data_IF_480943350219
#
_entry.id   IF_480943350219
#
_cell.length_a   1.000
_cell.length_b   1.000
_cell.length_c   1.000
_cell.angle_alpha   90.00
_cell.angle_beta   90.00
_cell.angle_gamma   90.00
#
_symmetry.space_group_name_H-M   'P 1'
#
loop_
_entity.id
_entity.type
_entity.pdbx_description
1 polymer ?
#
# COMPACT_ATOMS: atom_id res chain seq x y z
N UNK A 1 28.40 6.83 10.56
CA UNK A 1 28.46 6.55 9.36
C UNK A 1 27.17 7.77 8.78
N UNK A 2 27.60 8.30 7.82
CA UNK A 2 26.82 9.10 7.31
C UNK A 2 25.09 8.61 6.43
N UNK A 3 23.72 8.64 6.74
CA UNK A 3 23.00 8.43 6.27
C UNK A 3 22.58 9.11 4.93
N UNK A 4 22.94 7.97 3.81
CA UNK A 4 22.54 8.89 2.53
C UNK A 4 20.65 9.34 2.42
N UNK A 5 20.53 10.67 2.38
CA UNK A 5 19.27 10.52 1.80
C UNK A 5 19.31 9.94 0.74
N UNK A 6 18.26 9.31 0.41
CA UNK A 6 17.48 8.48 -0.94
C UNK A 6 16.98 9.80 -1.74
N UNK A 7 16.99 10.44 -2.70
CA UNK A 7 16.27 11.63 -2.89
C UNK A 7 14.69 10.82 -3.24
N UNK A 8 14.34 12.09 -2.23
CA UNK A 8 12.48 11.55 -2.89
C UNK A 8 11.65 11.30 -4.47
N UNK A 9 11.63 10.21 -4.25
CA UNK A 9 11.23 10.05 -5.68
C UNK A 9 9.95 10.48 -6.17
N UNK A 10 10.45 11.25 -7.68
CA UNK A 10 9.57 12.47 -8.11
C UNK A 10 8.38 11.49 -8.87
N UNK A 11 6.85 11.88 -8.98
CA UNK A 11 6.30 11.45 -10.13
C UNK A 11 6.77 11.57 -11.23
N UNK A 12 6.93 11.24 -12.57
CA UNK A 12 6.91 11.99 -13.60
C UNK A 12 6.08 12.03 -14.59
N UNK A 13 6.44 13.52 -14.84
CA UNK A 13 5.17 13.84 -15.98
C UNK A 13 4.45 13.39 -16.90
N UNK A 14 3.14 12.73 -17.25
CA UNK A 14 2.87 12.58 -18.91
C UNK A 14 1.59 13.16 -18.88
N UNK A 15 1.86 13.42 -20.32
CA UNK A 15 0.82 14.16 -20.93
C UNK A 15 0.63 12.97 -21.66
N UNK A 16 -0.84 13.42 -21.93
CA UNK A 16 -2.18 12.16 -23.03
C UNK A 16 -3.04 12.75 -23.22
N UNK A 17 -3.32 12.38 -24.99
CA UNK A 17 -4.33 13.33 -25.53
C UNK A 17 -5.35 12.64 -25.57
N UNK A 18 -6.49 13.30 -25.33
CA UNK A 18 -7.71 12.63 -25.23
C UNK A 18 -9.27 12.88 -25.99
N UNK A 19 -9.91 12.34 -27.22
CA UNK A 19 -10.84 12.87 -27.36
C UNK A 19 -12.00 13.35 -26.52
N UNK A 20 -13.03 13.92 -27.24
CA UNK A 20 -13.90 14.92 -26.69
C UNK A 20 -14.70 13.50 -25.62
N UNK A 21 -15.28 13.09 -26.28
CA UNK A 21 -15.70 11.56 -25.27
C UNK A 21 -15.10 11.35 -24.07
N UNK A 22 -13.70 10.76 -24.57
CA UNK A 22 -13.07 10.19 -23.64
C UNK A 22 -12.66 11.05 -22.35
N UNK A 23 -12.55 12.84 -22.88
CA UNK A 23 -12.19 13.71 -22.25
C UNK A 23 -13.42 14.01 -20.41
N UNK A 24 -14.45 13.97 -21.46
CA UNK A 24 -16.00 13.94 -20.49
C UNK A 24 -16.24 12.58 -19.94
N UNK A 25 -15.56 11.49 -20.52
CA UNK A 25 -15.58 10.33 -19.10
C UNK A 25 -15.46 10.52 -18.06
N UNK A 26 -13.69 10.84 -17.99
CA UNK A 26 -12.73 11.52 -17.23
C UNK A 26 -13.38 11.72 -16.06
N UNK A 27 -14.07 12.88 -16.69
CA UNK A 27 -14.22 14.23 -16.12
C UNK A 27 -15.39 13.94 -15.03
N UNK A 28 -16.20 12.96 -15.68
CA UNK A 28 -17.44 12.57 -15.07
C UNK A 28 -17.21 11.60 -13.63
N UNK A 29 -15.96 10.56 -14.52
CA UNK A 29 -15.28 9.82 -13.05
C UNK A 29 -14.54 10.18 -12.13
N UNK A 30 -14.02 11.40 -12.54
CA UNK A 30 -13.16 12.38 -10.98
C UNK A 30 -14.64 12.85 -10.49
N UNK A 31 -15.60 13.45 -11.07
CA UNK A 31 -16.76 13.86 -10.23
C UNK A 31 -17.30 12.75 -9.42
N UNK A 32 -17.91 11.75 -9.84
CA UNK A 32 -18.55 10.26 -8.91
C UNK A 32 -17.82 10.04 -8.10
N UNK A 33 -16.26 10.07 -8.32
CA UNK A 33 -15.19 9.65 -7.25
C UNK A 33 -14.72 10.34 -5.98
N UNK A 34 -14.82 12.12 -6.32
CA UNK A 34 -14.29 12.67 -5.71
C UNK A 34 -12.47 12.56 -5.77
N UNK A 35 -11.78 11.86 -6.97
CA UNK A 35 -10.73 12.15 -7.25
C UNK A 35 -9.91 12.81 -8.20
N UNK A 36 -8.94 13.02 -8.23
CA UNK A 36 -8.03 14.00 -9.19
C UNK A 36 -7.95 13.13 -10.67
N UNK A 37 -8.27 13.55 -11.84
CA UNK A 37 -7.93 13.45 -13.26
C UNK A 37 -6.92 12.43 -12.99
N UNK A 38 -5.92 12.72 -12.35
CA UNK A 38 -4.47 12.21 -12.47
C UNK A 38 -4.60 10.86 -11.84
N UNK A 39 -5.62 10.69 -10.53
CA UNK A 39 -5.54 9.75 -9.75
C UNK A 39 -6.36 8.67 -10.73
N UNK A 40 -7.21 9.12 -11.21
CA UNK A 40 -8.57 8.35 -11.93
C UNK A 40 -7.61 7.60 -12.98
N UNK A 41 -6.92 8.69 -13.65
CA UNK A 41 -6.00 7.94 -14.49
C UNK A 41 -5.19 6.77 -14.27
N UNK A 42 -4.66 7.04 -13.18
CA UNK A 42 -3.47 5.85 -12.66
C UNK A 42 -4.13 4.69 -12.26
N UNK A 43 -5.26 4.98 -11.70
CA UNK A 43 -5.94 3.34 -11.02
C UNK A 43 -6.87 2.76 -12.37
N UNK A 44 -7.53 3.63 -13.66
CA UNK A 44 -7.75 3.02 -14.64
C UNK A 44 -6.38 2.31 -15.61
N UNK A 45 -5.17 2.59 -15.20
CA UNK A 45 -4.01 2.13 -16.00
C UNK A 45 -3.51 0.81 -15.55
N UNK A 46 -3.81 0.83 -14.09
CA UNK A 46 -3.51 -0.34 -13.14
C UNK A 46 -4.34 -1.07 -13.37
N UNK A 47 -5.67 -0.83 -13.36
CA UNK A 47 -6.59 -2.18 -13.38
C UNK A 47 -6.39 -2.62 -15.24
N UNK A 48 -6.55 -1.48 -16.07
CA UNK A 48 -6.15 -2.04 -17.31
C UNK A 48 -4.63 -2.82 -17.46
N UNK A 49 -4.00 -2.81 -17.06
CA UNK A 49 -2.86 -3.56 -16.68
C UNK A 49 -3.32 -5.15 -16.09
N UNK A 50 -3.75 -5.06 -14.78
CA UNK A 50 -4.09 -6.05 -14.27
C UNK A 50 -4.92 -6.97 -15.41
N UNK A 51 -6.09 -6.49 -16.11
CA UNK A 51 -6.49 -7.33 -17.18
C UNK A 51 -6.19 -8.00 -18.10
N UNK A 52 -5.21 -7.02 -18.39
CA UNK A 52 -4.21 -7.57 -19.95
C UNK A 52 -2.84 -8.41 -19.47
N UNK A 53 -2.44 -8.17 -18.02
CA UNK A 53 -1.35 -9.14 -17.59
C UNK A 53 -1.89 -10.24 -16.47
N UNK A 54 -3.17 -10.33 -16.27
CA UNK A 54 -4.01 -11.21 -15.73
C UNK A 54 -3.98 -12.93 -16.72
N UNK A 55 -3.97 -12.42 -18.13
CA UNK A 55 -4.13 -13.20 -18.96
C UNK A 55 -2.47 -14.21 -19.44
N UNK A 56 -1.57 -13.24 -18.86
CA UNK A 56 -0.34 -13.99 -19.20
C UNK A 56 0.37 -14.58 -18.02
N UNK A 57 0.15 -14.15 -16.62
CA UNK A 57 0.44 -14.58 -15.43
C UNK A 57 -0.61 -13.93 -14.15
N UNK A 58 -1.10 -15.38 -13.76
CA UNK A 58 -2.62 -15.07 -12.30
C UNK A 58 -1.52 -14.45 -11.22
N UNK A 59 0.23 -14.87 -11.03
CA UNK A 59 0.61 -14.47 -9.86
C UNK A 59 1.35 -13.11 -10.00
N UNK A 60 1.79 -12.59 -10.78
CA UNK A 60 2.18 -11.08 -10.87
C UNK A 60 0.63 -10.37 -11.08
N UNK A 61 -0.63 -10.29 -11.60
CA UNK A 61 -1.98 -9.70 -10.77
C UNK A 61 -1.84 -9.54 -9.54
N UNK A 62 -1.84 -10.45 -9.30
CA UNK A 62 -1.90 -10.78 -7.68
C UNK A 62 -1.15 -9.95 -6.69
N UNK A 63 0.32 -9.90 -7.23
CA UNK A 63 1.30 -9.56 -6.52
C UNK A 63 0.96 -7.38 -6.95
N UNK A 64 0.78 -7.10 -7.91
CA UNK A 64 1.02 -6.36 -7.96
C UNK A 64 -0.45 -5.27 -7.57
N UNK A 65 -1.30 -6.44 -7.32
CA UNK A 65 -2.50 -5.63 -6.48
C UNK A 65 -2.42 -5.47 -4.97
N UNK A 66 -1.52 -6.63 -4.41
CA UNK A 66 -1.02 -6.34 -2.53
C UNK A 66 0.12 -5.37 -2.92
N UNK A 67 0.69 -5.14 -3.93
CA UNK A 67 1.67 -3.03 -3.90
C UNK A 67 0.55 -2.63 -3.72
N UNK A 68 -0.32 -2.31 -4.51
CA UNK A 68 -0.99 -1.37 -4.71
C UNK A 68 -2.18 -1.03 -3.26
N UNK A 69 -2.00 -2.19 -3.08
CA UNK A 69 -2.91 -1.98 -1.75
C UNK A 69 -1.77 -1.87 0.01
N UNK A 70 -0.34 -1.68 -0.69
CA UNK A 70 0.44 -1.67 0.43
C UNK A 70 0.12 0.05 1.40
N UNK A 71 -0.33 0.33 2.56
CA UNK A 71 -0.14 1.15 2.94
C UNK A 71 0.78 2.68 3.38
N UNK A 72 0.27 3.80 3.17
CA UNK A 72 1.28 4.65 2.94
C UNK A 72 1.83 4.22 4.17
N UNK A 73 3.89 4.79 4.09
CA UNK A 73 4.70 5.01 5.42
C UNK A 73 5.12 3.31 5.74
N UNK A 74 4.73 1.96 5.17
CA UNK A 74 4.86 1.28 5.10
C UNK A 74 7.31 0.92 4.11
N UNK A 75 8.09 0.61 5.23
CA UNK A 75 9.62 0.54 4.57
C UNK A 75 9.47 0.18 3.64
N UNK A 76 10.58 0.58 2.95
CA UNK A 76 11.21 -0.17 1.51
C UNK A 76 11.52 -1.29 1.52
N UNK A 77 12.58 -1.71 3.18
CA UNK A 77 13.22 -2.80 3.42
C UNK A 77 12.48 -3.63 3.52
N UNK A 78 11.22 -4.09 3.53
CA UNK A 78 10.54 -4.77 4.71
C UNK A 78 11.06 -6.14 4.18
N UNK A 79 11.28 -6.51 3.06
CA UNK A 79 11.51 -7.54 2.35
C UNK A 79 12.56 -7.93 2.81
N UNK A 80 13.54 -7.33 3.20
CA UNK A 80 15.11 -7.52 3.38
C UNK A 80 15.40 -7.59 4.89
N UNK A 81 14.12 -7.28 5.56
CA UNK A 81 14.47 -6.97 6.97
C UNK A 81 13.72 -7.65 7.72
N UNK A 82 12.48 -8.54 7.18
CA UNK A 82 11.29 -9.11 7.46
C UNK A 82 11.55 -9.28 9.16
N UNK A 83 12.86 -10.52 9.04
CA UNK A 83 13.00 -11.36 10.68
C UNK A 83 13.34 -9.69 11.75
N UNK A 84 13.38 -9.03 11.16
CA UNK A 84 14.01 -8.08 12.67
C UNK A 84 12.92 -7.22 12.61
N UNK A 85 11.89 -6.89 11.55
CA UNK A 85 10.66 -5.92 11.69
C UNK A 85 9.49 -7.06 12.81
N UNK A 86 9.58 -8.63 12.13
CA UNK A 86 8.64 -9.76 13.07
C UNK A 86 9.72 -9.38 14.72
N UNK A 87 10.78 -9.32 14.66
CA UNK A 87 11.47 -9.52 16.26
C UNK A 87 10.50 -8.00 16.75
N UNK A 88 10.75 -6.99 16.51
CA UNK A 88 10.33 -5.44 17.10
C UNK A 88 8.71 -5.63 17.32
N UNK A 89 7.86 -6.61 16.38
CA UNK A 89 6.42 -6.39 16.63
C UNK A 89 6.38 -7.73 17.71
N UNK A 90 7.19 -8.97 17.57
CA UNK A 90 7.18 -9.54 18.97
C UNK A 90 6.98 -9.23 20.46
N UNK A 91 8.65 -8.56 20.40
CA UNK A 91 8.58 -7.88 21.57
C UNK A 91 7.70 -6.73 22.13
N UNK A 92 7.35 -5.58 21.01
CA UNK A 92 6.85 -4.81 21.42
C UNK A 92 4.80 -5.17 21.92
N UNK A 93 4.64 -6.46 21.15
CA UNK A 93 3.37 -7.15 21.25
C UNK A 93 2.98 -8.06 22.72
N UNK A 94 4.64 -8.74 23.01
CA UNK A 94 4.57 -9.48 24.06
C UNK A 94 4.79 -9.34 25.43
N UNK A 95 5.24 -7.06 25.76
CA UNK A 95 4.85 -6.37 26.61
C UNK A 95 3.80 -6.29 27.19
N UNK A 96 2.60 -6.80 26.52
CA UNK A 96 1.25 -6.04 27.17
C UNK A 96 0.78 -6.91 27.48
N UNK A 97 1.03 -7.82 28.19
CA UNK A 97 0.11 -8.96 29.31
C UNK A 97 0.76 -8.55 30.18
N UNK A 98 -1.08 -8.10 30.88
CA UNK A 98 -1.06 -7.68 32.17
C UNK A 98 -1.18 -9.39 32.97
N UNK A 99 -0.22 -9.18 33.91
CA UNK A 99 -0.21 -10.47 34.78
C UNK A 99 -1.37 -10.73 35.30
N UNK A 100 -2.09 -12.11 35.71
CA UNK A 100 -3.17 -12.71 36.23
C UNK A 100 -2.67 -12.25 37.73
N UNK A 101 -3.85 -11.20 38.47
CA UNK A 101 -3.70 -10.64 39.73
C UNK A 101 -3.75 -12.52 40.75
N UNK A 102 -2.92 -13.39 40.86
CA UNK A 102 -3.52 -14.35 42.33
C UNK A 102 -4.27 -13.44 43.12
N UNK A 103 -5.15 -14.01 42.91
CA UNK A 103 -6.13 -13.58 44.01
C UNK A 103 -5.89 -14.22 45.42
N UNK A 104 -5.64 -13.73 46.51
CA UNK A 104 -4.45 -14.32 47.70
C UNK A 104 -5.91 -15.15 48.38
N UNK A 105 -6.44 -16.33 48.68
CA UNK A 105 -7.40 -16.87 49.46
C UNK A 105 -7.31 -16.65 51.16
N UNK A 106 -8.62 -16.10 51.77
CA UNK A 106 -8.51 -15.78 52.99
C UNK A 106 -7.94 -17.07 53.74
N UNK A 107 -7.16 -16.22 54.74
CA UNK A 107 -6.98 -17.42 55.98
C UNK A 107 -7.83 -17.12 56.86
N UNK A 108 -9.21 -18.35 57.41
CA UNK A 108 -9.30 -18.55 58.54
C UNK A 108 -8.45 -18.69 59.66
#
# INVERSE_FOLDING_TARGET
MKQRHSPKAVREPVQVYLEAPDRALLERSALATGLSRAEVLRRGLHRFAAELLADESPALAFLESAVASTPAGVASDVAARHDEYLADWEMASSGSKPAPTKARPGRE
#
